data_IF_437633529709
#
_entry.id   IF_437633529709
#
_cell.length_a   1.000
_cell.length_b   1.000
_cell.length_c   1.000
_cell.angle_alpha   90.00
_cell.angle_beta   90.00
_cell.angle_gamma   90.00
#
_symmetry.space_group_name_H-M   'P 1'
#
loop_
_entity.id
_entity.type
_entity.pdbx_description
1 polymer ?
#
# COMPACT_ATOMS: atom_id res chain seq x y z
N UNK A 1 -17.24 -13.11 12.36
CA UNK A 1 -16.75 -12.46 10.92
C UNK A 1 -15.85 -13.07 10.62
N UNK A 2 -14.50 -13.29 10.85
CA UNK A 2 -13.93 -14.67 10.92
C UNK A 2 -12.88 -14.04 9.86
N UNK A 3 -12.38 -15.33 9.23
CA UNK A 3 -11.08 -16.13 8.31
C UNK A 3 -11.14 -14.94 6.99
N UNK A 4 -12.56 -14.97 6.28
CA UNK A 4 -12.53 -14.64 5.18
C UNK A 4 -12.56 -13.12 4.89
N UNK A 5 -13.00 -12.36 6.37
CA UNK A 5 -12.37 -10.68 6.58
C UNK A 5 -11.60 -10.66 6.88
N UNK A 6 -10.35 -11.68 7.58
CA UNK A 6 -9.05 -10.98 7.39
C UNK A 6 -7.93 -11.52 6.12
N UNK A 7 -9.05 -12.53 5.78
CA UNK A 7 -7.89 -13.09 4.34
C UNK A 7 -7.96 -11.77 2.87
N UNK A 8 -9.22 -11.14 2.79
CA UNK A 8 -9.47 -9.83 2.28
C UNK A 8 -8.81 -9.00 2.35
N UNK A 9 -8.87 -8.11 3.84
CA UNK A 9 -8.00 -7.19 3.92
C UNK A 9 -6.47 -7.04 5.21
N UNK A 10 -6.32 -8.33 5.53
CA UNK A 10 -4.62 -8.32 5.76
C UNK A 10 -3.96 -7.91 4.78
N UNK A 11 -2.17 -7.54 5.63
CA UNK A 11 -1.46 -6.95 4.80
C UNK A 11 -1.88 -6.00 4.34
N UNK A 12 -2.71 -4.99 4.31
CA UNK A 12 -3.19 -3.52 3.32
C UNK A 12 -3.28 -2.68 4.89
N UNK A 13 -3.69 -1.40 4.29
CA UNK A 13 -3.83 -0.29 5.30
C UNK A 13 -5.18 -0.24 5.41
N UNK A 14 -5.43 0.08 6.50
CA UNK A 14 -6.61 0.32 6.79
C UNK A 14 -7.45 1.18 5.97
N UNK A 15 -7.04 2.01 4.93
CA UNK A 15 -7.73 3.49 4.08
C UNK A 15 -8.73 2.43 3.11
N UNK A 16 -8.49 1.06 2.86
CA UNK A 16 -9.41 0.94 1.51
C UNK A 16 -10.79 -0.04 2.49
N UNK A 17 -10.42 -0.37 3.07
CA UNK A 17 -11.63 -0.72 4.50
C UNK A 17 -12.26 0.65 4.57
N UNK A 18 -11.49 1.66 5.28
CA UNK A 18 -12.34 2.72 5.57
C UNK A 18 -12.66 2.92 4.29
N UNK A 19 -12.57 2.86 3.11
CA UNK A 19 -13.21 3.90 2.00
C UNK A 19 -14.32 2.46 1.20
N UNK A 20 -13.47 1.19 1.17
CA UNK A 20 -15.04 0.42 0.86
C UNK A 20 -16.51 0.57 2.19
N UNK A 21 -16.07 1.05 3.08
CA UNK A 21 -17.09 0.58 4.34
C UNK A 21 -18.61 1.97 3.90
N UNK A 22 -17.03 3.32 4.11
CA UNK A 22 -18.26 4.68 3.60
C UNK A 22 -18.78 4.89 2.04
N UNK A 23 -18.33 4.22 1.44
CA UNK A 23 -19.02 3.95 -0.05
C UNK A 23 -20.06 2.79 -0.40
N UNK A 24 -19.73 2.06 0.46
CA UNK A 24 -21.04 0.93 0.14
C UNK A 24 -21.99 0.89 1.22
N UNK A 25 -22.13 1.73 2.59
CA UNK A 25 -22.55 1.47 3.85
C UNK A 25 -23.16 3.27 4.65
N UNK A 26 -24.03 3.21 4.90
CA UNK A 26 -25.47 2.20 4.91
C UNK A 26 -25.91 1.84 3.54
N UNK A 27 -26.45 0.58 3.42
CA UNK A 27 -26.89 0.08 1.72
C UNK A 27 -28.52 0.93 1.34
N UNK A 28 -29.00 1.71 2.03
CA UNK A 28 -29.89 2.71 1.80
C UNK A 28 -29.34 4.19 1.66
N UNK A 29 -28.10 4.59 2.52
CA UNK A 29 -27.80 6.18 2.08
C UNK A 29 -26.03 6.04 2.27
N UNK A 30 -25.54 5.39 0.72
CA UNK A 30 -24.07 5.24 1.19
C UNK A 30 -23.51 6.87 1.25
N UNK A 31 -22.08 6.91 2.40
CA UNK A 31 -21.64 8.47 2.19
C UNK A 31 -22.70 9.28 3.50
N UNK A 32 -23.66 8.89 3.98
CA UNK A 32 -24.08 9.43 5.19
C UNK A 32 -23.64 10.13 6.05
N UNK A 33 -22.58 9.06 6.65
CA UNK A 33 -22.31 8.90 8.12
C UNK A 33 -21.64 10.28 8.32
N UNK A 34 -20.69 10.51 9.41
CA UNK A 34 -19.39 11.34 9.30
C UNK A 34 -18.63 10.29 9.39
N UNK A 35 -17.23 10.38 9.56
CA UNK A 35 -16.10 10.06 8.72
C UNK A 35 -15.47 8.95 10.51
N UNK A 36 -16.09 9.95 11.43
CA UNK A 36 -15.42 9.64 12.85
C UNK A 36 -17.04 8.44 12.94
N UNK A 37 -17.89 8.14 12.55
CA UNK A 37 -18.66 6.75 12.85
C UNK A 37 -18.06 6.20 11.73
N UNK A 38 -17.64 6.17 10.67
CA UNK A 38 -17.11 5.16 10.34
C UNK A 38 -15.79 4.89 10.28
N UNK A 39 -15.44 5.16 11.33
CA UNK A 39 -13.98 4.75 12.04
C UNK A 39 -14.34 3.81 13.36
N UNK A 40 -15.75 4.88 14.52
CA UNK A 40 -16.28 3.71 14.92
C UNK A 40 -16.45 2.12 14.63
N UNK A 41 -17.13 2.03 13.28
CA UNK A 41 -17.85 0.48 12.68
C UNK A 41 -16.50 0.05 12.48
N UNK A 42 -15.30 0.75 11.86
CA UNK A 42 -14.37 0.48 11.39
C UNK A 42 -13.89 -0.70 12.59
N UNK A 43 -13.35 0.29 13.45
CA UNK A 43 -13.18 -0.07 14.91
C UNK A 43 -13.58 -1.73 15.38
N UNK A 44 -15.22 -1.59 15.49
CA UNK A 44 -16.02 -2.36 16.21
C UNK A 44 -15.86 -3.79 15.05
N UNK A 45 -15.34 -3.70 13.58
CA UNK A 45 -15.65 -5.03 12.82
C UNK A 45 -14.05 -5.48 12.85
N UNK A 46 -12.66 -4.54 13.41
CA UNK A 46 -11.50 -5.00 13.92
C UNK A 46 -11.69 -5.99 14.83
N UNK A 47 -12.44 -5.58 16.21
CA UNK A 47 -12.62 -5.88 17.42
C UNK A 47 -12.89 -7.56 17.08
N UNK A 48 -14.56 -7.49 16.62
CA UNK A 48 -15.42 -8.23 15.87
C UNK A 48 -14.56 -9.87 15.34
N UNK A 49 -13.14 -9.56 14.69
CA UNK A 49 -12.79 -10.29 14.15
C UNK A 49 -10.79 -10.57 14.71
N UNK A 50 -11.22 -10.91 15.80
CA UNK A 50 -9.87 -10.69 16.75
C UNK A 50 -8.67 -10.14 16.47
N UNK A 51 -8.65 -9.16 15.92
CA UNK A 51 -7.65 -8.17 15.69
C UNK A 51 -7.26 -7.23 17.21
N UNK A 52 -6.30 -7.28 17.02
CA UNK A 52 -5.48 -6.40 18.83
C UNK A 52 -5.81 -5.32 18.55
N UNK A 53 -6.50 -4.76 19.69
CA UNK A 53 -6.43 -3.33 19.98
C UNK A 53 -5.26 -2.39 20.07
N UNK A 54 -5.43 -1.28 18.97
CA UNK A 54 -4.02 -0.61 19.71
C UNK A 54 -4.05 0.41 20.65
N UNK A 55 -2.96 1.18 20.79
CA UNK A 55 -2.50 1.89 22.32
C UNK A 55 -3.86 2.91 22.03
N UNK A 56 -4.09 3.71 21.20
CA UNK A 56 -4.41 4.83 20.64
C UNK A 56 -5.81 4.39 20.21
N UNK A 57 -6.98 5.51 20.41
CA UNK A 57 -7.97 5.75 19.22
C UNK A 57 -7.77 5.57 18.09
N UNK A 58 -8.43 4.82 17.04
CA UNK A 58 -8.84 4.34 15.54
C UNK A 58 -9.36 6.26 15.34
N UNK A 59 -8.71 7.33 14.35
CA UNK A 59 -9.45 8.12 13.91
C UNK A 59 -9.03 8.28 12.58
N UNK A 60 -10.10 9.27 12.02
CA UNK A 60 -9.92 9.15 10.24
C UNK A 60 -8.61 9.11 9.37
N UNK A 61 -7.67 10.49 10.02
CA UNK A 61 -6.36 10.50 9.66
C UNK A 61 -5.00 9.88 9.49
N UNK A 62 -5.40 8.95 10.58
CA UNK A 62 -4.12 7.56 10.89
C UNK A 62 -5.22 6.10 10.40
N UNK A 63 -6.22 6.29 9.55
CA UNK A 63 -6.32 4.89 8.36
C UNK A 63 -5.53 4.77 7.71
N UNK A 64 -4.89 5.48 7.16
CA UNK A 64 -3.77 5.51 5.78
C UNK A 64 -2.29 4.69 6.51
N UNK A 65 -2.14 4.82 7.55
CA UNK A 65 -0.92 4.72 8.14
C UNK A 65 -1.18 3.03 8.78
N UNK A 66 -1.85 2.22 9.34
CA UNK A 66 -2.32 1.97 10.05
C UNK A 66 -2.22 0.28 8.91
N UNK A 67 -1.51 -0.61 9.48
CA UNK A 67 -1.77 -2.23 8.48
C UNK A 67 -1.82 -2.40 9.32
N UNK A 68 -3.26 -3.74 8.41
CA UNK A 68 -3.79 -4.83 9.33
C UNK A 68 -2.73 -5.91 9.11
N UNK A 69 -2.62 -6.59 10.41
CA UNK A 69 -1.67 -7.74 10.67
C UNK A 69 -2.45 -8.65 11.60
N UNK A 70 -2.80 -9.88 10.88
CA UNK A 70 -3.03 -11.04 11.57
C UNK A 70 -2.36 -11.37 13.40
N UNK A 71 -3.04 -11.94 14.01
CA UNK A 71 -2.64 -12.19 15.29
C UNK A 71 -0.82 -12.91 15.42
N UNK A 72 -1.02 -13.34 13.74
CA UNK A 72 0.49 -14.33 13.54
C UNK A 72 1.24 -13.62 13.39
N UNK A 73 0.80 -12.51 13.37
CA UNK A 73 2.28 -11.44 12.50
C UNK A 73 1.80 -11.08 10.64
N UNK A 74 2.59 -10.33 10.60
CA UNK A 74 2.69 -10.05 8.86
C UNK A 74 2.61 -11.39 8.12
N UNK A 75 2.60 -11.93 7.18
CA UNK A 75 2.35 -12.88 6.09
C UNK A 75 3.21 -12.57 5.18
N UNK A 76 4.12 -13.33 4.06
CA UNK A 76 4.43 -13.20 3.51
C UNK A 76 3.76 -12.63 1.74
N UNK A 77 3.49 -11.49 1.16
CA UNK A 77 2.62 -12.32 -0.15
C UNK A 77 3.17 -12.48 -0.76
N UNK A 78 1.94 -13.24 -1.74
CA UNK A 78 1.82 -14.37 -2.27
C UNK A 78 3.23 -13.46 -3.75
N UNK A 79 3.54 -14.67 -4.63
CA UNK A 79 4.60 -14.39 -5.91
C UNK A 79 2.91 -13.98 -6.81
N UNK A 80 3.32 -13.11 -7.49
CA UNK A 80 2.64 -12.26 -8.79
C UNK A 80 1.31 -11.71 -8.14
N UNK A 81 1.64 -11.30 -6.68
CA UNK A 81 0.92 -10.28 -6.35
C UNK A 81 0.80 -9.04 -6.75
N UNK A 82 0.11 -8.31 -7.22
CA UNK A 82 -0.12 -6.62 -7.49
C UNK A 82 0.30 -5.84 -6.73
N UNK A 83 1.65 -5.26 -6.39
CA UNK A 83 1.51 -4.76 -4.97
C UNK A 83 2.01 -2.71 -5.23
N UNK A 84 1.80 -2.36 -4.39
CA UNK A 84 2.58 -0.77 -4.20
C UNK A 84 3.75 -0.72 -2.97
N UNK A 85 4.64 -0.54 -3.80
CA UNK A 85 5.75 -0.03 -2.79
C UNK A 85 6.57 1.31 -3.27
N UNK A 86 7.03 1.97 -2.65
CA UNK A 86 7.22 3.43 -2.18
C UNK A 86 9.32 3.17 -1.61
N UNK A 87 9.92 3.71 -2.63
CA UNK A 87 11.45 3.79 -2.30
C UNK A 87 11.95 4.62 -3.02
N UNK A 88 13.57 4.61 -3.65
CA UNK A 88 14.21 5.49 -4.03
C UNK A 88 14.41 4.87 -5.68
N UNK A 89 14.40 5.37 -6.62
CA UNK A 89 14.33 4.98 -7.94
C UNK A 89 16.20 5.39 -8.23
N UNK A 90 16.45 4.52 -8.38
CA UNK A 90 17.98 4.30 -8.70
C UNK A 90 18.16 3.48 -10.07
N UNK A 91 19.57 4.04 -10.75
CA UNK A 91 20.14 3.80 -11.99
C UNK A 91 21.08 2.31 -11.48
N UNK A 92 20.58 1.54 -12.03
CA UNK A 92 21.93 0.12 -12.03
C UNK A 92 23.02 0.03 -12.62
N UNK A 93 23.78 -1.17 -13.11
CA UNK A 93 24.47 -0.78 -14.11
C UNK A 93 23.50 -1.59 -15.28
N UNK A 94 24.20 -1.56 -16.41
CA UNK A 94 23.48 -2.08 -17.55
C UNK A 94 21.91 -1.68 -18.12
N UNK A 95 21.60 -0.56 -17.44
CA UNK A 95 20.37 0.10 -18.28
C UNK A 95 19.42 -0.59 -16.93
N UNK A 96 19.43 -1.17 -15.81
CA UNK A 96 18.92 -1.70 -15.25
C UNK A 96 18.21 -1.13 -14.03
N UNK A 97 17.25 -0.74 -13.48
CA UNK A 97 16.41 -0.51 -12.47
C UNK A 97 16.74 -0.75 -11.88
N UNK A 98 16.55 0.13 -10.14
CA UNK A 98 15.87 -0.77 -9.01
C UNK A 98 15.13 0.31 -7.57
N UNK A 99 14.69 -0.10 -6.97
CA UNK A 99 13.40 0.70 -6.03
C UNK A 99 14.43 0.26 -4.48
N UNK A 100 15.50 1.35 -4.51
CA UNK A 100 16.02 0.97 -3.01
C UNK A 100 15.47 1.77 -1.97
N UNK A 101 16.02 1.14 -0.58
CA UNK A 101 15.22 1.64 0.21
C UNK A 101 13.86 1.49 0.45
N UNK A 102 13.27 0.72 0.15
CA UNK A 102 11.60 0.55 -0.48
C UNK A 102 11.36 0.20 1.09
N UNK A 103 10.20 1.02 1.22
CA UNK A 103 8.83 -0.01 2.75
C UNK A 103 8.72 -1.32 2.28
N UNK A 104 7.99 -2.12 3.05
CA UNK A 104 7.46 -3.63 2.51
C UNK A 104 6.16 -2.98 1.79
N UNK A 105 6.49 -3.84 0.14
CA UNK A 105 5.40 -3.83 -0.55
C UNK A 105 3.69 -3.66 0.15
N UNK A 106 2.56 -3.54 -0.20
CA UNK A 106 1.16 -3.06 -0.01
C UNK A 106 0.68 -4.10 -1.25
N UNK A 107 0.19 -5.13 -0.87
CA UNK A 107 -0.75 -5.05 -1.71
C UNK A 107 -1.93 -4.18 -2.77
N UNK A 108 -2.32 -4.45 -3.73
CA UNK A 108 -3.72 -3.92 -4.60
C UNK A 108 -4.45 -4.19 -5.27
N UNK A 109 -6.02 -3.80 -4.30
CA UNK A 109 -6.54 -4.30 -4.36
C UNK A 109 -7.94 -4.12 -5.90
N UNK A 110 -7.74 -2.79 -6.13
CA UNK A 110 -8.50 -2.05 -7.15
C UNK A 110 -8.08 -2.86 -8.34
N UNK A 111 -9.11 -3.16 -9.50
CA UNK A 111 -8.56 -3.49 -10.84
C UNK A 111 -8.18 -2.35 -11.49
N UNK A 112 -8.72 -1.44 -11.27
CA UNK A 112 -8.31 -0.36 -11.87
C UNK A 112 -5.94 0.14 -11.47
N UNK A 113 -5.86 -0.42 -12.23
CA UNK A 113 -4.44 -0.26 -11.88
C UNK A 113 -3.86 0.81 -12.73
N UNK A 114 -4.33 1.36 -13.29
CA UNK A 114 -4.05 2.57 -14.44
C UNK A 114 -4.52 4.04 -13.16
N UNK A 115 -3.57 4.76 -13.17
CA UNK A 115 -3.42 5.68 -12.11
C UNK A 115 -3.22 5.71 -10.53
N UNK A 116 -2.60 6.73 -10.14
CA UNK A 116 -2.97 7.01 -8.22
C UNK A 116 -3.81 7.81 -7.73
N UNK A 117 -4.31 7.47 -7.17
CA UNK A 117 -5.56 8.98 -7.01
C UNK A 117 -4.36 9.60 -5.46
N UNK A 118 -5.08 11.20 -5.72
CA UNK A 118 -4.58 11.95 -4.71
C UNK A 118 -4.01 11.73 -3.44
N UNK A 119 -5.10 11.05 -3.01
CA UNK A 119 -5.09 10.57 -1.72
C UNK A 119 -3.76 9.62 -1.40
N UNK A 120 -4.27 8.66 -2.46
CA UNK A 120 -3.09 7.21 -2.38
C UNK A 120 -1.27 8.18 -2.28
N UNK A 121 -1.47 9.01 -3.57
CA UNK A 121 -0.12 9.83 -3.61
C UNK A 121 0.25 10.79 -2.39
N UNK A 122 -0.67 11.17 -1.12
CA UNK A 122 -0.46 11.79 0.00
C UNK A 122 0.10 11.17 1.12
N UNK A 123 -0.27 10.03 1.16
CA UNK A 123 0.06 8.48 1.61
C UNK A 123 1.33 8.09 1.56
N UNK A 124 1.82 7.73 0.10
CA UNK A 124 3.07 7.52 -0.16
C UNK A 124 3.95 8.86 -0.02
N UNK A 125 3.56 9.84 -0.14
CA UNK A 125 4.81 11.12 0.12
C UNK A 125 4.79 10.74 1.50
N UNK A 126 3.98 10.56 2.68
CA UNK A 126 4.05 10.44 3.66
C UNK A 126 4.92 8.87 4.24
N UNK A 127 5.06 7.72 3.78
CA UNK A 127 5.54 6.87 4.12
C UNK A 127 6.71 6.71 4.20
N UNK A 128 7.37 6.09 5.52
CA UNK A 128 8.95 6.66 5.79
C UNK A 128 9.60 5.60 4.39
N UNK A 129 11.31 5.55 4.10
CA UNK A 129 11.85 4.62 3.39
C UNK A 129 11.96 3.75 4.33
N UNK A 130 12.34 2.26 3.95
CA UNK A 130 12.94 1.31 4.30
C UNK A 130 14.16 0.39 4.15
N UNK A 131 14.18 -0.65 4.09
CA UNK A 131 15.51 -1.32 3.78
C UNK A 131 15.46 -2.39 2.81
N UNK A 132 14.24 -2.45 2.29
CA UNK A 132 14.27 -3.51 0.63
C UNK A 132 14.35 -3.07 -0.17
N UNK A 133 14.92 -3.51 -1.41
CA UNK A 133 15.43 -3.27 -2.24
C UNK A 133 15.07 -4.18 -3.35
N UNK A 134 14.16 -3.97 -4.43
CA UNK A 134 13.14 -4.37 -5.68
C UNK A 134 14.31 -4.33 -6.92
N UNK A 135 14.20 -5.07 -8.16
CA UNK A 135 14.68 -4.78 -9.43
C UNK A 135 13.44 -4.92 -9.97
N UNK A 136 13.52 -3.17 -10.61
CA UNK A 136 12.25 -2.99 -11.49
C UNK A 136 12.19 -3.62 -12.81
N UNK A 137 11.19 -4.22 -13.25
CA UNK A 137 11.03 -5.02 -15.23
C UNK A 137 10.19 -4.06 -15.68
N UNK A 138 10.28 -3.34 -17.08
CA UNK A 138 9.65 -2.92 -17.66
C UNK A 138 9.36 -1.63 -17.24
N UNK A 139 10.23 -0.70 -16.26
CA UNK A 139 10.25 0.72 -16.21
C UNK A 139 9.76 1.41 -17.12
N UNK A 140 8.68 2.27 -17.16
CA UNK A 140 8.12 3.48 -18.34
C UNK A 140 9.26 4.55 -19.23
N UNK A 141 9.81 4.63 -20.16
CA UNK A 141 10.66 5.65 -20.09
C UNK A 141 10.92 7.01 -19.41
N UNK A 142 9.18 7.51 -19.28
CA UNK A 142 9.70 8.79 -18.20
C UNK A 142 10.07 8.33 -16.66
N UNK A 143 9.65 7.16 -16.74
CA UNK A 143 10.51 6.82 -15.20
C UNK A 143 11.99 6.79 -15.05
N UNK A 144 12.89 7.43 -16.24
CA UNK A 144 14.10 7.71 -16.02
C UNK A 144 14.32 9.25 -15.37
N UNK A 145 13.38 9.98 -15.71
CA UNK A 145 13.66 11.46 -15.13
C UNK A 145 13.14 11.32 -13.75
N UNK A 146 12.79 10.30 -13.13
CA UNK A 146 13.08 10.47 -11.71
C UNK A 146 14.22 9.46 -11.04
N UNK A 147 15.11 9.19 -11.55
CA UNK A 147 16.42 8.52 -10.78
C UNK A 147 16.57 9.65 -9.61
N UNK A 148 16.88 8.65 -8.67
CA UNK A 148 16.99 9.76 -7.48
C UNK A 148 16.22 10.46 -6.94
N UNK A 149 14.73 10.43 -7.18
CA UNK A 149 13.68 10.50 -6.75
C UNK A 149 12.62 9.48 -5.66
N UNK A 150 11.95 10.34 -4.56
CA UNK A 150 11.33 9.53 -4.22
C UNK A 150 10.30 8.98 -4.78
N UNK A 151 9.89 7.74 -5.37
CA UNK A 151 9.20 7.00 -6.23
C UNK A 151 7.78 6.12 -5.48
N UNK A 152 6.57 6.00 -6.10
CA UNK A 152 5.90 4.88 -5.51
C UNK A 152 5.65 4.10 -7.23
N UNK A 153 5.24 2.91 -6.87
CA UNK A 153 5.44 1.48 -7.67
C UNK A 153 4.44 0.80 -7.57
N UNK A 154 3.54 0.69 -8.40
CA UNK A 154 2.36 0.09 -8.67
C UNK A 154 3.13 -1.38 -9.62
N UNK A 155 2.77 -2.48 -9.19
CA UNK A 155 3.53 -3.32 -10.48
C UNK A 155 3.28 -4.75 -9.47
N UNK A 156 3.77 -6.04 -10.46
CA UNK A 156 3.42 -7.32 -10.36
C UNK A 156 4.77 -7.63 -9.49
N UNK A 157 4.49 -8.03 -8.34
CA UNK A 157 5.66 -8.81 -7.24
C UNK A 157 6.50 -10.02 -7.62
N UNK A 158 7.26 -10.73 -8.19
CA UNK A 158 7.86 -11.93 -8.84
C UNK A 158 9.06 -12.05 -7.64
N UNK A 159 8.67 -12.81 -7.19
CA UNK A 159 9.39 -14.06 -6.39
C UNK A 159 10.36 -15.11 -6.66
N UNK A 160 11.18 -14.73 -7.62
CA UNK A 160 11.75 -16.03 -7.90
C UNK A 160 13.33 -15.66 -7.34
N UNK A 161 13.63 -16.97 -6.96
CA UNK A 161 15.08 -16.80 -6.75
C UNK A 161 14.94 -16.11 -5.28
N UNK A 162 16.96 -15.76 -4.96
CA UNK A 162 16.93 -14.98 -3.93
C UNK A 162 16.57 -13.46 -4.31
N UNK A 163 16.34 -12.83 -5.25
CA UNK A 163 16.05 -11.43 -5.66
C UNK A 163 14.66 -11.05 -5.93
N UNK A 164 14.08 -10.38 -5.46
CA UNK A 164 12.74 -9.74 -5.71
C UNK A 164 12.51 -8.88 -6.33
N UNK A 165 11.72 -8.66 -7.28
CA UNK A 165 11.14 -8.08 -8.63
C UNK A 165 9.96 -7.67 -8.89
N UNK A 166 10.29 -6.17 -9.30
CA UNK A 166 8.63 -6.08 -9.22
C UNK A 166 8.56 -5.51 -11.02
N UNK A 167 7.89 -6.07 -11.91
CA UNK A 167 7.25 -5.82 -13.14
C UNK A 167 6.52 -4.80 -13.02
N UNK A 168 6.95 -3.66 -13.38
CA UNK A 168 6.33 -2.00 -13.14
C UNK A 168 4.85 -1.96 -14.22
N UNK A 169 3.93 -1.50 -13.54
CA UNK A 169 2.72 -0.95 -14.51
C UNK A 169 2.49 0.46 -14.04
N UNK A 170 2.69 1.17 -12.94
CA UNK A 170 2.97 2.55 -13.18
C UNK A 170 3.93 3.05 -12.31
N UNK A 171 4.82 4.11 -12.46
CA UNK A 171 5.76 4.83 -11.47
C UNK A 171 5.30 6.23 -11.19
N UNK A 172 5.20 6.76 -10.06
CA UNK A 172 5.08 8.36 -10.09
C UNK A 172 5.91 8.96 -8.94
N UNK A 173 6.38 10.03 -9.17
CA UNK A 173 6.96 10.61 -8.29
C UNK A 173 6.69 11.29 -7.14
N UNK A 174 6.82 10.84 -5.83
CA UNK A 174 6.24 11.48 -4.56
C UNK A 174 6.97 12.49 -3.65
N UNK A 175 8.47 12.39 -4.07
CA UNK A 175 9.03 13.47 -3.94
C UNK A 175 10.39 13.78 -4.72
N UNK A 176 11.14 14.99 -4.90
CA UNK A 176 11.96 15.42 -5.83
C UNK A 176 13.21 14.91 -5.33
N UNK A 177 13.49 14.34 -4.27
CA UNK A 177 15.09 13.61 -3.71
C UNK A 177 14.53 12.46 -2.69
N UNK A 178 15.29 11.77 -2.82
CA UNK A 178 15.41 10.31 -1.86
C UNK A 178 15.82 10.67 -0.22
N UNK A 179 15.65 11.98 0.56
CA UNK A 179 16.22 12.73 1.20
C UNK A 179 17.21 11.94 2.42
N UNK A 180 18.40 12.74 2.77
CA UNK A 180 18.99 11.79 3.76
C UNK A 180 18.14 12.50 4.83
#
# INVERSE_FOLDING_TARGET
MGKAFLDRWREDALEPLFRFVRTTMPGNAPGSLDDAVYTDIIAFLLEASDLPAGQSELKPDIVGRIQLVGVEGPRPLANLTIVRAVGCLSSEANNAWALVKAGSPRPVRSRIVDGTTPEELKVSTAQPLGTQTFLLLSVPAQGASHAGHKVQVKGVLNRRDTIERINVMSLESVGPTCGG
#
